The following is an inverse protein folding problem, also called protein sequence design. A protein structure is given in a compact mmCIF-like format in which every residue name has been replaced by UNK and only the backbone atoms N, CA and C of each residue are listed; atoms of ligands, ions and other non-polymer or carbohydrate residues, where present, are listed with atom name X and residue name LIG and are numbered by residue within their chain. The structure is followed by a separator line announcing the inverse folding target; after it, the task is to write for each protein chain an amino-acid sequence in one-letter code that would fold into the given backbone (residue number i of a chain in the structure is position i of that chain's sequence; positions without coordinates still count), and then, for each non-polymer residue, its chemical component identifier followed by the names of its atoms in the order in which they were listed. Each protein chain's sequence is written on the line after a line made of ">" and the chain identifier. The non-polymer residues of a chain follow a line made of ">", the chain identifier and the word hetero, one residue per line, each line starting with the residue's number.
data_IF_664099523027
#
_entry.id   IF_664099523027
#
_cell.length_a   1.000
_cell.length_b   1.000
_cell.length_c   1.000
_cell.angle_alpha   90.00
_cell.angle_beta   90.00
_cell.angle_gamma   90.00
#
_symmetry.space_group_name_H-M   'P 1'
#
loop_
_entity.id
_entity.type
_entity.pdbx_description
1 polymer ?
#
# COMPACT_ATOMS: atom_id res chain seq x y z
N UNK A 1 9.97 -17.11 -2.60
CA UNK A 1 8.25 -18.11 -2.36
C UNK A 1 7.52 -16.84 -3.46
N UNK A 2 6.90 -17.38 -4.03
CA UNK A 2 6.11 -16.61 -4.64
C UNK A 2 5.34 -15.42 -4.44
N UNK A 3 4.46 -15.67 -3.42
CA UNK A 3 3.67 -14.65 -2.28
C UNK A 3 4.54 -13.27 -1.70
N UNK A 4 5.58 -13.78 -1.50
CA UNK A 4 6.58 -12.75 -0.57
C UNK A 4 7.29 -12.03 -1.87
N UNK A 5 7.54 -12.26 -3.12
CA UNK A 5 7.99 -11.70 -4.16
C UNK A 5 6.64 -10.95 -4.55
N UNK A 6 5.39 -10.87 -4.51
CA UNK A 6 4.45 -10.42 -4.44
C UNK A 6 4.10 -9.05 -3.53
N UNK A 7 4.56 -9.44 -2.59
CA UNK A 7 4.85 -8.52 -1.46
C UNK A 7 5.61 -7.54 -1.65
N UNK A 8 6.94 -7.94 -1.81
CA UNK A 8 8.08 -7.10 -2.63
C UNK A 8 7.91 -5.90 -3.17
N UNK A 9 7.54 -6.46 -4.50
CA UNK A 9 6.38 -5.32 -5.59
C UNK A 9 5.68 -4.71 -5.06
N UNK A 10 4.62 -5.21 -4.47
CA UNK A 10 3.54 -4.15 -3.49
C UNK A 10 4.42 -3.28 -2.68
N UNK A 11 5.06 -3.59 -1.03
CA UNK A 11 5.94 -2.65 -0.75
C UNK A 11 6.38 -1.85 -1.85
N UNK A 12 6.72 -2.31 -2.49
CA UNK A 12 7.46 -0.80 -3.33
C UNK A 12 6.80 0.07 -4.01
N UNK A 13 5.78 -0.23 -4.88
CA UNK A 13 4.77 0.29 -5.40
C UNK A 13 3.85 1.49 -4.55
N UNK A 14 3.90 0.56 -3.19
CA UNK A 14 2.79 1.46 -1.96
C UNK A 14 4.15 2.64 -1.73
N UNK A 15 4.92 2.24 -1.51
CA UNK A 15 5.80 3.31 -0.63
C UNK A 15 6.27 4.62 -1.44
N UNK A 16 6.29 4.37 -2.52
CA UNK A 16 6.76 5.20 -4.15
C UNK A 16 5.18 5.72 -3.74
N UNK A 17 4.12 5.43 -4.00
CA UNK A 17 2.52 6.02 -3.58
C UNK A 17 3.02 7.30 -2.26
N UNK A 18 2.96 6.51 -1.20
CA UNK A 18 2.91 7.06 -0.53
C UNK A 18 3.53 8.22 0.35
N UNK A 19 5.12 8.33 -0.77
CA UNK A 19 6.21 9.50 -0.86
C UNK A 19 5.05 10.44 -1.34
N UNK A 20 5.10 10.42 -2.45
CA UNK A 20 4.57 11.26 -3.50
C UNK A 20 2.86 11.81 -2.73
N UNK A 21 2.31 10.91 -2.75
CA UNK A 21 1.02 11.71 -1.59
C UNK A 21 0.61 12.04 -0.47
N UNK A 22 1.91 11.60 0.52
CA UNK A 22 1.99 12.04 1.81
C UNK A 22 1.97 13.13 2.24
N UNK A 23 2.41 14.08 1.95
CA UNK A 23 2.69 15.68 1.92
C UNK A 23 3.77 15.86 2.65
N UNK A 24 4.16 16.89 3.39
CA UNK A 24 4.60 17.43 4.18
C UNK A 24 4.71 16.81 5.30
N UNK A 25 3.76 16.36 6.00
CA UNK A 25 3.31 15.56 7.50
C UNK A 25 4.12 14.27 7.34
N UNK A 26 3.99 13.41 6.28
CA UNK A 26 4.72 11.92 6.63
C UNK A 26 6.06 12.12 6.26
N UNK A 27 6.42 11.38 7.27
CA UNK A 27 8.14 10.95 7.79
C UNK A 27 8.39 9.88 8.56
N UNK A 28 7.29 9.18 8.71
CA UNK A 28 7.54 7.75 8.64
C UNK A 28 7.00 6.85 7.86
N UNK A 29 7.48 5.98 7.64
CA UNK A 29 6.99 4.77 7.12
C UNK A 29 6.91 3.13 7.48
N UNK A 30 5.93 2.18 7.75
CA UNK A 30 6.48 1.23 8.79
C UNK A 30 5.52 0.35 7.70
N UNK A 31 6.72 -1.19 7.46
CA UNK A 31 6.23 -2.14 6.73
C UNK A 31 6.56 -3.27 7.20
N UNK A 32 5.49 -4.41 7.32
CA UNK A 32 5.43 -5.20 8.07
C UNK A 32 5.02 -6.78 7.59
N UNK A 33 5.54 -7.24 6.67
CA UNK A 33 5.16 -8.55 6.18
C UNK A 33 5.06 -9.64 7.15
N UNK A 34 3.92 -10.35 7.41
CA UNK A 34 3.26 -11.61 7.29
C UNK A 34 3.17 -12.71 6.88
N UNK A 35 4.33 -13.55 6.59
CA UNK A 35 4.44 -15.09 5.96
C UNK A 35 4.17 -16.35 6.54
N UNK A 36 3.41 -16.72 6.30
CA UNK A 36 2.61 -18.23 7.20
C UNK A 36 2.04 -19.27 6.21
N UNK A 37 1.95 -20.46 6.46
CA UNK A 37 1.66 -21.18 5.61
C UNK A 37 0.37 -21.19 4.43
N UNK A 38 -0.96 -20.63 5.38
CA UNK A 38 -2.08 -19.73 4.94
C UNK A 38 -1.96 -18.51 4.62
N UNK A 39 -1.20 -17.55 5.29
CA UNK A 39 -1.35 -16.79 5.15
C UNK A 39 -0.08 -15.38 4.45
N UNK A 40 -0.38 -14.89 3.76
CA UNK A 40 0.73 -13.22 2.92
C UNK A 40 -0.29 -12.03 3.04
N UNK A 41 0.77 -11.74 4.42
CA UNK A 41 0.05 -10.37 4.35
C UNK A 41 0.75 -9.47 4.69
N UNK A 42 0.56 -8.06 4.30
CA UNK A 42 1.71 -6.94 3.93
C UNK A 42 0.60 -6.23 5.02
N UNK A 43 1.27 -5.01 5.48
CA UNK A 43 1.18 -4.31 6.21
C UNK A 43 1.75 -3.35 6.38
N UNK A 44 0.90 -1.83 5.75
CA UNK A 44 1.53 -0.62 5.70
C UNK A 44 1.00 0.45 6.20
N UNK A 45 1.59 1.21 7.51
CA UNK A 45 1.46 2.51 7.72
C UNK A 45 2.15 3.37 7.54
N UNK A 46 1.72 4.50 7.52
CA UNK A 46 2.37 5.91 7.40
C UNK A 46 1.33 7.08 7.95
N UNK A 47 2.37 7.82 8.81
CA UNK A 47 1.56 9.61 9.37
C UNK A 47 1.56 10.56 8.03
N UNK A 48 1.36 10.34 6.75
CA UNK A 48 1.05 11.10 6.00
C UNK A 48 -0.29 11.43 5.93
N UNK A 49 -0.71 12.75 4.75
CA UNK A 49 -2.26 13.21 4.72
C UNK A 49 -3.17 11.60 4.62
N UNK A 50 -4.49 11.59 4.48
CA UNK A 50 -5.12 10.92 4.23
C UNK A 50 -5.05 10.45 3.08
N UNK A 51 -4.78 9.18 2.53
CA UNK A 51 -4.72 9.07 1.20
C UNK A 51 -5.05 7.68 1.27
N UNK A 52 -6.48 7.11 1.11
CA UNK A 52 -7.19 5.95 0.78
C UNK A 52 -6.51 5.09 -0.92
N UNK A 53 -5.87 4.22 -0.95
CA UNK A 53 -5.51 3.72 -2.49
C UNK A 53 -6.58 3.11 -3.19
N UNK A 54 -7.65 2.44 -2.82
CA UNK A 54 -8.83 2.28 -2.58
C UNK A 54 -9.76 3.38 -3.50
N UNK A 55 -10.01 4.00 -3.31
CA UNK A 55 -10.36 5.34 -4.35
C UNK A 55 -9.68 6.23 -4.97
N UNK A 56 -8.48 5.56 -5.82
CA UNK A 56 -7.78 5.73 -6.69
C UNK A 56 -8.03 4.96 -7.46
N UNK A 57 -8.49 6.15 -8.96
CA UNK A 57 -8.78 5.29 -10.10
C UNK A 57 -7.76 6.04 -11.10
N UNK A 58 -8.25 5.05 -12.40
CA UNK A 58 -6.80 5.34 -13.31
C UNK A 58 -6.87 6.55 -14.26
N UNK A 59 -8.10 7.13 -13.86
CA UNK A 59 -7.98 8.56 -14.58
C UNK A 59 -7.29 10.19 -13.98
N UNK A 60 -6.37 9.71 -12.74
CA UNK A 60 -5.10 10.53 -12.67
C UNK A 60 -4.14 10.51 -12.98
N UNK A 61 -3.87 11.04 -14.19
CA UNK A 61 -2.93 11.52 -15.37
C UNK A 61 -1.86 11.94 -14.37
N UNK A 62 -1.87 12.43 -13.41
CA UNK A 62 -0.34 13.15 -12.65
C UNK A 62 0.52 12.15 -11.49
N UNK A 63 -0.18 10.88 -12.00
CA UNK A 63 0.78 10.16 -10.54
C UNK A 63 1.18 8.75 -11.06
N UNK A 64 1.47 7.87 -10.44
CA UNK A 64 2.15 6.76 -10.41
C UNK A 64 0.82 5.81 -10.03
N UNK A 65 -0.40 5.79 -11.03
CA UNK A 65 -1.64 5.72 -10.82
C UNK A 65 -1.64 3.84 -11.23
N UNK A 66 -0.66 3.27 -12.09
CA UNK A 66 -0.09 2.38 -12.40
C UNK A 66 0.46 1.57 -11.10
N UNK A 67 1.13 1.92 -10.65
CA UNK A 67 1.64 0.93 -9.10
C UNK A 67 0.22 0.48 -8.71
N UNK A 68 -0.44 1.35 -8.02
CA UNK A 68 -1.42 0.91 -7.12
C UNK A 68 -2.46 -0.25 -8.03
N UNK A 69 -2.99 0.63 -8.83
CA UNK A 69 -4.04 -0.72 -10.30
C UNK A 69 -3.04 -1.82 -10.46
N UNK A 70 -1.64 -1.88 -10.46
CA UNK A 70 -0.95 -3.28 -10.01
C UNK A 70 -0.78 -3.65 -9.20
N UNK A 71 -0.98 -3.54 -7.66
CA UNK A 71 -0.83 -3.67 -6.55
C UNK A 71 -2.38 -4.16 -6.29
N UNK A 72 -3.38 -3.74 -6.53
CA UNK A 72 -4.67 -4.08 -6.70
C UNK A 72 -4.62 -5.84 -7.84
N UNK A 73 -4.24 -5.59 -9.10
CA UNK A 73 -4.16 -6.82 -9.44
C UNK A 73 -3.96 -7.73 -8.76
N UNK A 74 -2.63 -7.56 -8.86
CA UNK A 74 -1.47 -8.97 -8.14
C UNK A 74 -1.99 -9.56 -6.51
N UNK A 75 -3.01 -8.64 -5.53
CA UNK A 75 -3.13 -9.28 -4.57
C UNK A 75 -4.48 -9.72 -4.39
N UNK A 76 -4.57 -10.87 -3.57
CA UNK A 76 -6.21 -11.55 -2.95
C UNK A 76 -7.18 -10.13 -2.55
N UNK A 77 -6.65 -9.49 -1.63
CA UNK A 77 -7.82 -8.54 -1.10
C UNK A 77 -6.19 -6.93 -0.43
N UNK A 78 -7.51 -5.93 -0.61
CA UNK A 78 -6.74 -5.03 -0.05
C UNK A 78 -7.98 -4.02 0.85
N UNK A 79 -7.43 -3.67 2.27
CA UNK A 79 -8.20 -3.13 2.92
C UNK A 79 -7.54 -1.84 3.35
N UNK A 80 -8.06 -0.66 3.59
CA UNK A 80 -7.69 0.54 4.15
C UNK A 80 -8.27 1.02 5.17
N UNK A 81 -7.66 1.52 6.49
CA UNK A 81 -7.91 2.57 7.50
C UNK A 81 -7.33 3.34 7.74
N UNK A 82 -8.05 4.55 7.98
CA UNK A 82 -7.47 5.75 8.79
C UNK A 82 -7.88 5.54 10.27
N UNK A 83 -6.72 5.67 10.95
CA UNK A 83 -7.03 6.31 12.77
C UNK A 83 -6.21 6.56 13.00
N UNK A 84 -5.98 7.20 14.48
CA UNK A 84 -5.06 7.81 15.10
C UNK A 84 -4.01 8.72 14.02
N UNK A 85 -4.54 9.40 13.26
CA UNK A 85 -3.59 10.13 12.15
C UNK A 85 -3.01 9.59 11.72
N UNK A 86 -3.17 8.02 11.46
CA UNK A 86 -2.22 6.72 10.51
C UNK A 86 -3.33 6.70 9.13
N UNK A 87 -2.37 6.65 7.91
CA UNK A 87 -3.01 5.34 7.10
C UNK A 87 -2.33 4.31 7.30
N UNK A 88 -3.66 3.22 7.46
CA UNK A 88 -3.16 1.76 7.59
C UNK A 88 -3.38 1.02 6.25
N UNK A 89 -2.82 0.41 5.73
CA UNK A 89 -3.09 -0.42 4.04
C UNK A 89 -2.71 -1.54 4.53
N UNK A 90 -3.76 -2.86 4.33
CA UNK A 90 -3.23 -4.25 4.73
C UNK A 90 -3.67 -5.26 3.26
N UNK A 91 -2.66 -5.60 2.77
CA UNK A 91 -3.00 -6.35 1.80
C UNK A 91 -2.24 -8.02 2.20
N UNK A 92 -3.31 -8.57 1.39
CA UNK A 92 -3.40 -9.73 0.97
C UNK A 92 -2.81 -10.72 -0.23
N UNK A 93 -2.09 -11.47 -0.13
CA UNK A 93 -1.93 -12.32 -1.40
C UNK A 93 -2.09 -14.01 -0.92
#
# INVERSE_FOLDING_TARGET
>A
EHRANLAAVCAEEMTVNIIKFGGKTSNWIDINLCLEDDICQLRIRDNGVNFNPLEYSYDHEEFDIHGIELVKKISKSMDYIRAIDMNNTIISF
#
